data_IF_730330597592
#
_entry.id   IF_730330597592
#
_cell.length_a   1.000
_cell.length_b   1.000
_cell.length_c   1.000
_cell.angle_alpha   90.00
_cell.angle_beta   90.00
_cell.angle_gamma   90.00
#
_symmetry.space_group_name_H-M   'P 1'
#
loop_
_entity.id
_entity.type
_entity.pdbx_description
1 polymer ?
#
# COMPACT_ATOMS: atom_id res chain seq x y z
N UNK A 1 8.46 31.99 23.24
CA UNK A 1 8.27 30.11 23.34
C UNK A 1 10.24 29.66 22.76
N UNK A 2 11.28 30.14 23.51
CA UNK A 2 12.41 29.48 23.67
C UNK A 2 13.31 30.31 24.39
N UNK A 3 13.56 28.97 25.45
CA UNK A 3 14.17 28.99 26.58
C UNK A 3 14.35 27.72 27.07
N UNK A 4 14.78 26.37 26.44
CA UNK A 4 14.68 25.32 27.59
C UNK A 4 16.25 25.10 26.51
N UNK A 5 17.18 25.22 25.75
CA UNK A 5 18.12 24.68 24.96
C UNK A 5 19.24 25.29 26.18
N UNK A 6 19.55 25.85 27.10
CA UNK A 6 20.75 26.35 27.89
C UNK A 6 21.46 25.29 29.40
N UNK A 7 20.21 24.50 29.43
CA UNK A 7 20.52 23.66 31.05
C UNK A 7 21.00 22.55 30.28
N UNK A 8 21.36 21.74 29.80
CA UNK A 8 22.33 20.38 28.79
C UNK A 8 23.47 20.51 28.89
N UNK A 9 24.31 21.51 29.12
CA UNK A 9 25.71 22.56 28.79
C UNK A 9 26.57 21.95 29.77
N UNK A 10 25.71 22.92 31.24
CA UNK A 10 26.16 22.82 32.33
C UNK A 10 26.25 21.32 33.14
N UNK A 11 26.15 20.40 32.71
CA UNK A 11 25.98 19.00 33.40
C UNK A 11 27.35 18.74 32.90
N UNK A 12 28.06 18.70 31.47
CA UNK A 12 28.96 17.75 30.93
C UNK A 12 30.69 18.56 31.07
N UNK A 13 30.41 20.05 31.93
CA UNK A 13 31.84 20.68 31.87
C UNK A 13 32.64 20.44 33.44
N UNK A 14 32.24 19.59 33.93
CA UNK A 14 32.33 19.37 35.60
C UNK A 14 33.10 17.89 35.76
N UNK A 15 33.20 17.00 34.99
CA UNK A 15 34.18 16.17 35.54
C UNK A 15 35.62 15.62 34.33
N UNK A 16 36.63 15.92 34.75
CA UNK A 16 37.73 15.55 34.42
C UNK A 16 38.86 16.18 35.91
N UNK A 17 39.44 14.65 36.63
CA UNK A 17 40.82 14.93 36.56
C UNK A 17 40.93 14.61 38.62
N UNK A 18 41.10 12.72 38.99
CA UNK A 18 41.76 13.49 40.04
C UNK A 18 42.20 11.84 40.50
N UNK A 19 43.47 11.51 39.57
CA UNK A 19 43.94 10.46 39.76
C UNK A 19 44.73 10.11 41.55
N UNK A 20 44.64 8.82 42.15
CA UNK A 20 45.48 8.13 43.38
C UNK A 20 45.29 7.04 43.06
N UNK A 21 46.11 6.21 43.20
CA UNK A 21 46.75 4.98 43.51
C UNK A 21 45.70 4.04 45.27
N UNK A 22 45.91 3.04 44.55
CA UNK A 22 45.90 1.76 45.48
C UNK A 22 45.53 0.61 44.65
N UNK A 23 46.74 -0.43 44.20
CA UNK A 23 46.93 -1.75 44.97
C UNK A 23 46.28 -2.86 45.08
N UNK A 24 46.14 -3.63 44.48
CA UNK A 24 45.44 -5.26 44.97
C UNK A 24 46.21 -6.00 43.73
N UNK A 25 47.25 -7.44 44.04
CA UNK A 25 48.46 -7.60 43.36
C UNK A 25 47.13 -8.94 42.56
N UNK A 26 48.20 -9.33 41.39
CA UNK A 26 47.33 -10.78 40.84
C UNK A 26 48.49 -11.43 39.70
N UNK A 27 49.00 -12.46 39.48
CA UNK A 27 50.20 -12.97 39.31
C UNK A 27 50.48 -12.69 37.52
N UNK A 28 51.43 -12.81 36.52
CA UNK A 28 51.43 -12.89 35.26
C UNK A 28 51.19 -14.42 34.89
N UNK A 29 50.79 -14.44 33.56
CA UNK A 29 51.32 -15.50 32.73
C UNK A 29 51.08 -14.67 30.96
N UNK A 30 52.44 -14.88 30.57
CA UNK A 30 53.08 -14.97 28.72
C UNK A 30 51.69 -15.75 27.80
N UNK A 31 51.52 -15.40 26.37
CA UNK A 31 51.96 -15.34 25.71
C UNK A 31 51.18 -14.49 24.66
N UNK A 32 52.12 -13.68 23.66
CA UNK A 32 52.60 -13.88 22.79
C UNK A 32 51.58 -13.82 21.19
N UNK A 33 51.82 -13.19 20.69
CA UNK A 33 51.49 -12.87 19.15
C UNK A 33 52.19 -13.95 18.07
N UNK A 34 50.93 -13.86 17.30
CA UNK A 34 51.23 -14.52 16.10
C UNK A 34 50.43 -14.23 15.01
N UNK A 35 50.44 -12.83 13.99
CA UNK A 35 50.39 -12.37 12.85
C UNK A 35 50.61 -13.50 11.59
N UNK A 36 49.35 -13.56 11.54
CA UNK A 36 48.95 -14.57 10.16
C UNK A 36 47.89 -14.10 9.36
N UNK A 37 48.12 -13.39 8.10
CA UNK A 37 46.96 -13.08 6.77
C UNK A 37 46.66 -14.05 6.61
N UNK A 38 45.43 -14.05 6.56
CA UNK A 38 44.19 -14.72 4.73
C UNK A 38 43.42 -13.49 4.18
N UNK A 39 43.97 -12.96 3.42
CA UNK A 39 43.32 -12.01 2.71
C UNK A 39 41.47 -13.06 2.21
N UNK A 40 40.74 -12.69 2.73
CA UNK A 40 39.54 -13.06 1.91
C UNK A 40 38.69 -11.40 1.61
N UNK A 41 38.30 -11.76 0.51
CA UNK A 41 38.08 -10.18 -0.46
C UNK A 41 36.78 -10.62 -0.12
N UNK A 42 35.77 -8.96 0.18
CA UNK A 42 34.64 -8.42 -0.12
C UNK A 42 33.83 -9.28 -0.65
N UNK A 43 32.43 -9.21 -0.40
CA UNK A 43 31.47 -7.95 -0.98
C UNK A 43 30.79 -7.21 -0.27
N UNK A 44 30.95 -6.38 -0.72
CA UNK A 44 29.98 -4.62 0.07
C UNK A 44 28.81 -5.01 0.22
N UNK A 45 28.22 -4.79 0.91
CA UNK A 45 26.47 -4.76 1.44
C UNK A 45 26.33 -3.68 -0.03
N UNK A 46 25.56 -4.60 -0.92
CA UNK A 46 24.41 -4.46 -1.57
C UNK A 46 22.99 -3.79 -0.40
N UNK A 47 23.00 -2.79 -0.21
CA UNK A 47 21.71 -2.48 0.09
C UNK A 47 20.24 -2.95 -0.50
N UNK A 48 20.41 -4.18 -0.37
CA UNK A 48 18.89 -4.66 -0.95
C UNK A 48 18.12 -3.39 -0.78
N UNK A 49 17.45 -2.73 -1.28
CA UNK A 49 16.57 -1.68 -1.52
C UNK A 49 15.20 -2.68 -1.73
N UNK A 50 15.58 -4.12 -2.29
CA UNK A 50 14.10 -4.79 -2.79
C UNK A 50 13.33 -5.98 -1.81
N UNK A 51 14.13 -6.18 -0.74
CA UNK A 51 13.19 -7.10 0.24
C UNK A 51 12.00 -6.40 0.73
N UNK A 52 10.67 -6.48 0.13
CA UNK A 52 9.62 -6.47 0.64
C UNK A 52 9.76 -7.21 2.03
N UNK A 53 9.20 -6.00 2.97
CA UNK A 53 9.36 -6.39 4.07
C UNK A 53 8.20 -7.58 4.56
N UNK A 54 9.10 -8.66 4.87
CA UNK A 54 8.13 -9.93 5.48
C UNK A 54 7.12 -9.29 6.22
N UNK A 55 5.79 -10.10 6.22
CA UNK A 55 4.67 -10.20 7.83
C UNK A 55 5.12 -9.99 8.72
N UNK A 56 5.86 -10.90 8.99
CA UNK A 56 6.74 -10.94 10.46
C UNK A 56 7.47 -10.06 10.55
N UNK A 57 8.47 -9.20 9.77
CA UNK A 57 8.97 -7.63 9.79
C UNK A 57 8.29 -6.79 10.12
N UNK A 58 7.27 -6.72 9.03
CA UNK A 58 6.09 -5.52 9.41
C UNK A 58 5.09 -5.61 10.95
N UNK A 59 4.90 -6.73 11.36
CA UNK A 59 4.34 -7.19 12.61
C UNK A 59 5.42 -6.97 13.90
N UNK A 60 6.31 -6.94 13.90
CA UNK A 60 7.56 -7.16 14.57
C UNK A 60 8.23 -5.48 14.96
N UNK A 61 8.02 -4.39 13.75
CA UNK A 61 8.13 -3.37 13.56
C UNK A 61 6.62 -2.67 14.35
N UNK A 62 5.73 -2.87 13.89
CA UNK A 62 4.36 -2.34 15.07
C UNK A 62 3.92 -2.89 15.86
N UNK A 63 4.76 -3.84 16.87
CA UNK A 63 4.85 -3.98 17.97
C UNK A 63 5.86 -3.12 18.32
N UNK A 64 6.94 -2.78 17.70
CA UNK A 64 7.78 -2.05 18.82
C UNK A 64 7.64 0.20 18.37
N UNK A 65 6.64 -0.16 17.60
CA UNK A 65 6.31 1.60 17.62
C UNK A 65 5.07 1.45 18.94
N UNK A 66 4.45 0.58 19.19
CA UNK A 66 3.39 0.30 20.17
C UNK A 66 4.00 0.46 21.25
N UNK A 67 5.44 -0.37 21.51
CA UNK A 67 6.17 -0.60 22.90
C UNK A 67 6.34 1.08 23.16
N UNK A 68 6.99 1.79 22.07
CA UNK A 68 6.72 3.29 22.07
C UNK A 68 6.18 4.11 22.73
N UNK A 69 5.12 4.13 21.63
CA UNK A 69 3.57 5.04 21.72
C UNK A 69 3.10 4.79 23.09
N UNK A 70 2.70 3.37 23.30
CA UNK A 70 1.94 2.99 25.03
C UNK A 70 2.27 2.09 25.89
N UNK A 71 3.97 2.12 26.44
CA UNK A 71 4.73 2.14 26.87
C UNK A 71 4.23 1.52 28.65
N UNK A 72 3.61 2.10 29.31
CA UNK A 72 2.75 1.29 30.17
C UNK A 72 1.18 0.69 30.03
N UNK A 73 0.76 0.92 28.80
CA UNK A 73 -0.65 0.22 28.80
C UNK A 73 -0.05 -1.46 27.63
N UNK A 74 1.19 -1.14 27.48
CA UNK A 74 1.59 -2.17 26.68
C UNK A 74 2.57 -3.31 26.90
N UNK A 75 3.48 -2.75 28.79
CA UNK A 75 3.73 -4.03 29.19
C UNK A 75 3.06 -4.35 30.39
N UNK A 76 1.69 -3.91 30.83
CA UNK A 76 0.09 -4.34 30.98
C UNK A 76 -0.05 -5.23 30.49
N UNK A 77 -0.84 -5.42 29.02
CA UNK A 77 -1.21 -5.94 28.43
C UNK A 77 0.13 -7.23 28.44
N UNK A 78 1.48 -6.92 28.23
CA UNK A 78 2.20 -7.88 27.75
C UNK A 78 3.59 -8.17 28.35
N UNK A 79 3.25 -8.50 29.86
CA UNK A 79 4.08 -8.82 30.58
C UNK A 79 4.76 -9.64 31.09
N UNK A 80 4.48 -11.32 29.93
CA UNK A 80 5.16 -11.60 29.86
C UNK A 80 5.91 -12.06 28.25
N UNK A 81 6.68 -12.42 27.90
CA UNK A 81 7.63 -12.89 26.83
C UNK A 81 6.51 -14.06 25.77
N UNK A 82 6.29 -14.72 26.54
CA UNK A 82 5.36 -15.67 25.39
C UNK A 82 4.29 -15.17 25.74
N UNK A 83 3.37 -14.24 25.73
CA UNK A 83 2.04 -13.61 25.70
C UNK A 83 2.96 -12.46 24.66
N UNK A 84 3.64 -12.16 24.36
CA UNK A 84 3.70 -11.32 23.48
C UNK A 84 4.06 -12.23 22.07
N UNK A 85 4.84 -13.13 22.29
CA UNK A 85 5.08 -14.38 21.03
C UNK A 85 3.76 -14.49 20.38
N UNK A 86 2.79 -14.53 21.63
CA UNK A 86 1.32 -15.32 20.92
C UNK A 86 0.76 -14.45 20.63
N UNK A 87 0.71 -13.39 21.16
CA UNK A 87 0.06 -12.03 20.20
C UNK A 87 0.30 -11.88 19.14
N UNK A 88 1.80 -11.31 18.96
CA UNK A 88 2.19 -11.40 17.19
C UNK A 88 1.33 -12.41 16.17
N UNK A 89 1.88 -13.42 17.22
CA UNK A 89 1.13 -15.12 16.06
C UNK A 89 -0.25 -14.96 15.81
N UNK A 90 -1.13 -14.45 16.65
CA UNK A 90 -2.34 -14.02 16.51
C UNK A 90 -2.62 -13.06 15.27
N UNK A 91 -1.96 -11.69 15.60
CA UNK A 91 -2.02 -10.56 14.96
C UNK A 91 -1.59 -11.01 13.38
N UNK A 92 -0.41 -11.94 13.07
CA UNK A 92 -0.09 -12.08 11.99
C UNK A 92 -0.79 -13.10 10.98
N UNK A 93 -1.66 -14.26 11.83
CA UNK A 93 -2.68 -14.45 10.77
C UNK A 93 -4.04 -13.60 11.10
N UNK A 94 -4.37 -12.88 11.27
CA UNK A 94 -5.39 -11.97 11.18
C UNK A 94 -4.91 -10.96 9.70
N UNK A 95 -3.45 -10.77 9.97
CA UNK A 95 -2.85 -9.45 9.12
C UNK A 95 -2.56 -9.75 7.47
N UNK A 96 -2.39 -11.39 7.81
CA UNK A 96 -1.99 -12.20 6.41
C UNK A 96 -2.30 -11.77 4.90
N UNK A 97 -3.44 -11.26 5.07
CA UNK A 97 -4.54 -11.16 3.93
C UNK A 97 -3.53 -9.54 3.49
N UNK A 98 -3.43 -8.80 4.42
CA UNK A 98 -2.46 -7.29 4.10
C UNK A 98 -1.42 -7.31 3.53
N UNK A 99 -0.81 -6.33 2.46
CA UNK A 99 0.51 -6.00 1.98
C UNK A 99 1.30 -5.55 3.43
N UNK A 100 2.34 -6.13 3.85
CA UNK A 100 3.02 -5.77 4.89
C UNK A 100 3.12 -4.32 4.99
N UNK A 101 3.57 -3.13 3.86
CA UNK A 101 3.51 -1.99 4.15
C UNK A 101 1.85 -1.37 4.69
N UNK A 102 0.76 -1.61 3.78
CA UNK A 102 -0.20 -1.55 4.31
C UNK A 102 -0.07 -1.74 5.63
N UNK A 103 0.07 -2.45 6.45
CA UNK A 103 -0.53 -2.61 7.56
C UNK A 103 0.91 -2.03 8.58
N UNK A 104 2.15 -1.23 8.31
CA UNK A 104 2.29 -0.46 8.65
C UNK A 104 2.11 0.83 8.80
N UNK A 105 1.81 1.40 7.56
CA UNK A 105 1.13 2.56 7.86
C UNK A 105 -0.24 2.76 8.18
N UNK A 106 -1.16 1.14 8.43
CA UNK A 106 -2.40 1.63 9.35
C UNK A 106 -1.86 1.95 10.73
N UNK A 107 -0.75 1.06 10.80
CA UNK A 107 -0.52 1.10 12.95
C UNK A 107 -0.07 2.63 12.86
N UNK A 108 1.00 3.48 11.92
CA UNK A 108 0.58 4.88 11.90
C UNK A 108 -0.35 5.74 12.13
N UNK A 109 -1.49 5.64 11.51
CA UNK A 109 -2.42 6.11 11.12
C UNK A 109 -3.10 5.48 12.81
N UNK A 110 -3.25 4.68 13.37
CA UNK A 110 -4.03 4.32 14.34
C UNK A 110 -3.22 5.02 15.57
N UNK A 111 -2.21 5.07 15.93
CA UNK A 111 -1.09 5.96 16.64
C UNK A 111 -1.24 7.25 16.97
N UNK A 112 -1.58 7.51 15.82
CA UNK A 112 -1.95 8.87 15.45
C UNK A 112 -3.04 9.63 16.07
N UNK A 113 -4.28 8.60 16.06
CA UNK A 113 -5.73 9.02 16.05
C UNK A 113 -6.31 8.51 17.69
N UNK A 114 -5.53 7.19 18.01
CA UNK A 114 -5.97 5.99 19.20
C UNK A 114 -5.11 6.76 20.53
N UNK A 115 -5.61 7.07 21.57
CA UNK A 115 -4.78 7.12 22.40
C UNK A 115 -4.44 6.27 23.73
N UNK A 116 -4.84 5.12 23.60
CA UNK A 116 -4.67 3.54 23.87
C UNK A 116 -4.49 2.89 22.97
N UNK A 117 -3.77 1.93 23.77
CA UNK A 117 -3.68 0.44 22.95
C UNK A 117 -4.55 0.00 22.07
N UNK A 118 -4.18 -0.06 20.52
CA UNK A 118 -5.64 -0.39 19.62
C UNK A 118 -5.78 -1.55 19.98
N UNK A 119 -6.40 -2.31 20.01
CA UNK A 119 -7.23 -3.86 19.44
C UNK A 119 -6.98 -4.02 18.19
N UNK A 120 -6.86 -5.12 17.48
CA UNK A 120 -6.30 -5.84 16.14
C UNK A 120 -7.97 -5.31 15.79
N UNK A 121 -8.85 -5.17 15.65
CA UNK A 121 -10.21 -4.78 15.23
C UNK A 121 -9.79 -3.45 14.61
N UNK A 122 -8.93 -2.55 15.87
CA UNK A 122 -8.95 -1.39 14.97
C UNK A 122 -7.76 -1.29 13.99
N UNK A 123 -6.70 -2.04 14.54
CA UNK A 123 -5.89 -2.26 13.07
C UNK A 123 -6.54 -2.34 11.85
N UNK A 124 -7.14 -3.67 11.84
CA UNK A 124 -7.61 -3.99 10.58
C UNK A 124 -8.49 -3.00 9.90
N UNK A 125 -9.34 -2.31 10.31
CA UNK A 125 -10.37 -1.12 9.96
C UNK A 125 -9.32 -0.06 9.30
N UNK A 126 -8.11 -0.07 10.32
CA UNK A 126 -7.31 0.62 9.37
C UNK A 126 -6.44 0.21 8.21
N UNK A 127 -6.08 -0.49 8.16
CA UNK A 127 -6.03 -1.46 6.66
C UNK A 127 -6.93 -1.08 5.88
N UNK A 128 -8.07 -1.77 6.10
CA UNK A 128 -9.43 -1.42 5.11
C UNK A 128 -9.44 0.10 4.76
N UNK A 129 -9.42 0.94 5.54
CA UNK A 129 -9.18 2.38 5.56
C UNK A 129 -8.12 3.27 4.42
N UNK A 130 -7.00 1.89 4.31
CA UNK A 130 -5.29 2.58 3.60
C UNK A 130 -5.53 2.83 2.13
N UNK A 131 -6.36 3.36 1.66
CA UNK A 131 -7.42 3.54 0.11
C UNK A 131 -6.07 4.49 -0.74
N UNK A 132 -5.16 4.97 0.39
CA UNK A 132 -5.03 5.93 -0.47
C UNK A 132 -3.17 5.67 -0.62
N UNK A 133 -2.68 4.31 0.14
CA UNK A 133 -1.51 3.85 -0.38
C UNK A 133 -1.89 3.00 -2.00
N UNK A 134 -3.24 2.40 -2.27
CA UNK A 134 -2.91 2.31 -3.80
C UNK A 134 -3.34 3.00 -5.03
N UNK A 135 -3.34 4.22 -4.54
CA UNK A 135 -3.85 5.06 -5.39
C UNK A 135 -5.08 5.33 -5.71
N UNK A 136 -6.49 4.75 -4.66
CA UNK A 136 -7.42 5.07 -4.81
C UNK A 136 -7.92 5.89 -4.24
N UNK A 137 -8.71 6.98 -5.47
CA UNK A 137 -9.79 8.25 -4.87
C UNK A 137 -10.61 7.95 -3.93
N UNK A 138 -10.84 9.29 -2.99
CA UNK A 138 -11.87 8.95 -2.03
C UNK A 138 -13.08 8.81 -3.11
N UNK A 139 -13.82 8.00 -2.09
CA UNK A 139 -15.62 7.63 -2.48
C UNK A 139 -16.40 8.71 -3.33
N UNK A 140 -16.37 9.52 -3.03
CA UNK A 140 -16.56 10.94 -3.26
C UNK A 140 -16.29 11.71 -4.75
N UNK A 141 -14.69 11.43 -4.70
CA UNK A 141 -14.10 12.15 -6.23
C UNK A 141 -14.35 11.11 -7.28
N UNK A 142 -14.22 9.88 -6.85
CA UNK A 142 -14.66 8.87 -7.63
C UNK A 142 -15.68 8.72 -8.22
N UNK A 143 -16.88 9.37 -7.95
CA UNK A 143 -18.36 9.71 -7.87
C UNK A 143 -18.31 10.69 -9.27
N UNK A 144 -17.53 11.69 -8.42
CA UNK A 144 -17.78 12.89 -9.72
C UNK A 144 -17.33 12.66 -10.50
N UNK A 145 -15.98 11.57 -10.64
CA UNK A 145 -15.40 11.46 -11.72
C UNK A 145 -15.80 10.57 -12.89
N UNK A 146 -16.70 9.52 -12.05
CA UNK A 146 -17.92 8.65 -12.81
C UNK A 146 -18.90 9.57 -13.41
N UNK A 147 -19.42 10.41 -12.85
CA UNK A 147 -20.38 11.16 -13.25
C UNK A 147 -20.46 12.18 -15.04
N UNK A 148 -18.81 12.58 -14.21
CA UNK A 148 -17.91 13.35 -15.54
C UNK A 148 -17.57 12.93 -16.57
N UNK A 149 -17.31 11.65 -16.69
CA UNK A 149 -16.80 10.45 -17.49
C UNK A 149 -17.60 10.55 -18.73
N UNK A 150 -16.99 11.37 -20.18
CA UNK A 150 -17.92 11.68 -21.49
C UNK A 150 -17.85 9.90 -21.87
N UNK A 151 -18.77 10.25 -22.90
CA UNK A 151 -18.88 8.83 -23.63
C UNK A 151 -17.82 8.42 -24.79
N UNK A 152 -16.78 7.65 -24.91
CA UNK A 152 -17.13 6.39 -24.62
C UNK A 152 -16.34 6.49 -23.49
N UNK A 153 -16.86 5.91 -22.04
CA UNK A 153 -16.26 5.40 -21.12
C UNK A 153 -15.44 4.84 -20.76
N UNK A 154 -15.08 4.31 -21.45
CA UNK A 154 -14.32 2.92 -21.99
C UNK A 154 -12.33 3.26 -22.34
N UNK A 155 -12.53 4.48 -23.21
CA UNK A 155 -11.64 5.44 -23.37
C UNK A 155 -10.95 6.73 -22.44
N UNK A 156 -11.59 6.93 -21.64
CA UNK A 156 -11.48 7.39 -20.60
C UNK A 156 -10.38 7.27 -20.21
N UNK A 157 -9.37 8.45 -19.39
CA UNK A 157 -8.11 8.34 -18.34
C UNK A 157 -8.55 8.83 -17.04
N UNK A 158 -8.97 7.35 -16.57
CA UNK A 158 -9.87 6.92 -15.37
C UNK A 158 -8.51 7.08 -14.28
N UNK A 159 -8.51 7.95 -13.35
CA UNK A 159 -7.73 7.67 -11.76
C UNK A 159 -6.97 6.32 -11.54
N UNK A 160 -8.20 5.56 -11.28
CA UNK A 160 -7.87 4.27 -11.32
C UNK A 160 -8.97 3.50 -12.03
N UNK A 161 -8.81 1.96 -12.25
CA UNK A 161 -9.37 1.07 -12.63
C UNK A 161 -10.73 1.25 -12.12
N UNK A 162 -10.71 1.06 -10.87
CA UNK A 162 -11.69 0.49 -10.21
C UNK A 162 -12.77 1.38 -9.57
N UNK A 163 -12.78 2.73 -10.03
CA UNK A 163 -13.31 4.01 -10.39
C UNK A 163 -14.50 3.42 -11.69
N UNK A 164 -13.93 2.94 -13.02
CA UNK A 164 -14.49 2.40 -13.98
C UNK A 164 -15.64 1.29 -14.01
N UNK A 165 -14.73 0.09 -13.05
CA UNK A 165 -15.74 -0.56 -12.45
C UNK A 165 -16.81 -0.75 -11.77
N UNK A 166 -16.60 0.21 -10.70
CA UNK A 166 -17.88 0.56 -10.05
C UNK A 166 -18.82 1.60 -10.40
N UNK A 167 -18.57 2.43 -11.60
CA UNK A 167 -19.86 2.35 -12.54
C UNK A 167 -20.40 1.59 -13.06
N UNK A 168 -19.63 0.72 -13.67
CA UNK A 168 -20.14 -0.25 -14.65
C UNK A 168 -21.05 -0.82 -13.61
N UNK A 169 -20.51 -1.18 -12.44
CA UNK A 169 -21.32 -1.72 -11.70
C UNK A 169 -22.88 -1.28 -10.94
N UNK A 170 -22.63 0.02 -11.02
CA UNK A 170 -24.05 0.63 -10.83
C UNK A 170 -24.73 0.79 -12.03
N UNK A 171 -24.36 1.19 -12.83
CA UNK A 171 -24.73 1.16 -14.26
C UNK A 171 -24.78 2.79 -14.96
N UNK A 172 -23.50 3.17 -15.65
CA UNK A 172 -24.13 4.75 -16.32
C UNK A 172 -24.92 5.14 -16.59
N UNK A 173 -26.91 4.66 -16.35
CA UNK A 173 -27.70 5.14 -17.09
C UNK A 173 -27.81 6.03 -15.53
N UNK A 174 -28.22 4.94 -14.55
CA UNK A 174 -28.08 5.75 -12.75
C UNK A 174 -27.16 6.73 -12.48
N UNK A 175 -25.82 6.49 -12.81
CA UNK A 175 -25.23 7.63 -12.42
C UNK A 175 -25.60 9.10 -13.32
N UNK A 176 -26.35 9.02 -14.33
CA UNK A 176 -26.52 9.97 -15.40
C UNK A 176 -27.54 11.09 -15.51
N UNK A 177 -28.39 10.03 -14.75
CA UNK A 177 -30.27 10.50 -14.69
C UNK A 177 -30.49 10.81 -13.70
N UNK A 178 -30.10 9.78 -12.40
CA UNK A 178 -30.67 9.77 -11.07
C UNK A 178 -30.35 11.44 -10.25
N UNK A 179 -31.07 10.89 -9.09
CA UNK A 179 -30.03 12.22 -8.28
C UNK A 179 -29.22 11.63 -7.56
N UNK A 180 -28.17 12.53 -6.57
CA UNK A 180 -27.22 12.05 -6.32
C UNK A 180 -27.56 11.32 -4.87
N UNK A 181 -28.22 11.80 -4.71
CA UNK A 181 -28.84 11.02 -2.82
C UNK A 181 -29.21 9.25 -3.14
N UNK A 182 -29.70 9.37 -4.60
CA UNK A 182 -30.04 7.85 -4.48
C UNK A 182 -28.75 7.05 -5.41
N UNK A 183 -28.13 8.06 -6.05
CA UNK A 183 -26.65 7.14 -7.31
C UNK A 183 -26.08 6.95 -5.86
N UNK A 184 -24.81 8.08 -5.15
CA UNK A 184 -24.02 8.06 -4.33
C UNK A 184 -24.14 6.76 -3.92
N UNK A 185 -25.40 6.18 -2.59
CA UNK A 185 -25.24 5.28 -1.48
C UNK A 185 -24.74 3.51 -2.09
N UNK A 186 -25.46 3.54 -3.59
CA UNK A 186 -25.33 2.83 -4.68
C UNK A 186 -24.19 2.38 -5.14
N UNK A 187 -23.50 3.51 -5.70
CA UNK A 187 -22.02 3.89 -6.23
C UNK A 187 -20.55 3.53 -4.66
N UNK A 188 -20.76 4.01 -3.81
CA UNK A 188 -20.59 3.94 -2.42
C UNK A 188 -20.15 1.96 -2.42
N UNK A 189 -21.37 1.87 -2.09
CA UNK A 189 -21.50 -0.06 -1.94
C UNK A 189 -20.53 -0.62 -2.72
N UNK A 190 -20.75 -0.50 -3.84
CA UNK A 190 -19.79 -1.21 -5.08
C UNK A 190 -18.55 -0.78 -5.36
N UNK A 191 -18.31 0.96 -5.13
CA UNK A 191 -16.85 1.12 -4.47
C UNK A 191 -16.11 0.86 -4.00
N UNK A 192 -16.78 0.25 -2.72
CA UNK A 192 -16.08 -0.13 -1.60
C UNK A 192 -15.62 -1.87 -1.67
N UNK A 193 -16.84 -2.41 -1.99
CA UNK A 193 -16.88 -3.68 -2.48
C UNK A 193 -15.28 -4.20 -3.55
N UNK A 194 -15.43 -3.23 -4.46
CA UNK A 194 -14.12 -3.13 -5.32
C UNK A 194 -13.03 -3.13 -4.43
N UNK A 195 -12.69 -1.47 -3.69
CA UNK A 195 -11.47 -1.46 -3.16
C UNK A 195 -10.81 -2.75 -2.26
N UNK A 196 -12.09 -2.94 -1.92
CA UNK A 196 -11.62 -4.36 -0.67
C UNK A 196 -10.64 -5.25 -1.64
N UNK A 197 -11.32 -5.46 -2.82
CA UNK A 197 -10.50 -6.56 -3.91
C UNK A 197 -9.62 -6.06 -4.44
N UNK A 198 -9.20 -5.04 -4.29
CA UNK A 198 -8.12 -4.33 -5.00
C UNK A 198 -6.69 -4.12 -4.03
N UNK A 199 -7.37 -4.41 -2.90
CA UNK A 199 -6.81 -4.13 -1.43
C UNK A 199 -6.59 -5.74 -1.56
N UNK A 200 -6.85 -6.40 -1.60
CA UNK A 200 -6.50 -8.07 -1.80
C UNK A 200 -5.95 -8.42 -2.75
N UNK A 201 -5.17 -7.49 -3.46
CA UNK A 201 -4.42 -8.14 -5.10
C UNK A 201 -5.02 -8.60 -5.60
N UNK A 202 -6.23 -8.25 -6.04
CA UNK A 202 -6.68 -8.72 -7.05
C UNK A 202 -7.13 -7.60 -8.37
N UNK A 203 -6.36 -7.82 -9.20
CA UNK A 203 -5.98 -6.88 -10.57
C UNK A 203 -7.49 -6.62 -11.10
N UNK A 204 -8.09 -5.49 -11.46
CA UNK A 204 -9.08 -5.28 -12.32
C UNK A 204 -8.73 -4.43 -13.51
N UNK A 205 -8.17 -5.73 -14.42
CA UNK A 205 -8.07 -5.58 -15.68
C UNK A 205 -8.59 -4.80 -16.50
N UNK A 206 -8.84 -3.45 -16.96
CA UNK A 206 -9.27 -3.23 -18.12
C UNK A 206 -8.77 -3.67 -19.55
N UNK A 207 -10.06 -4.78 -19.79
CA UNK A 207 -9.67 -5.27 -21.14
C UNK A 207 -10.35 -4.15 -22.46
N UNK A 208 -9.42 -3.83 -22.98
CA UNK A 208 -9.27 -3.13 -24.23
C UNK A 208 -9.51 -4.29 -25.11
N UNK A 209 -10.69 -4.25 -26.05
CA UNK A 209 -10.90 -5.07 -27.39
C UNK A 209 -10.26 -4.25 -28.35
N UNK A 210 -9.24 -5.02 -28.48
CA UNK A 210 -8.43 -4.62 -29.91
C UNK A 210 -9.26 -4.10 -30.48
N UNK A 211 -8.85 -2.72 -31.69
CA UNK A 211 -9.68 -2.37 -32.57
C UNK A 211 -10.08 -2.72 -33.58
N UNK A 212 -11.32 -2.67 -33.96
CA UNK A 212 -11.64 -3.96 -34.77
C UNK A 212 -10.56 -3.44 -35.89
N UNK A 213 -10.23 -4.38 -36.79
CA UNK A 213 -9.49 -3.96 -37.84
C UNK A 213 -10.32 -2.99 -38.70
N UNK A 214 -9.96 -2.03 -39.32
CA UNK A 214 -10.29 -1.10 -40.03
C UNK A 214 -10.54 -1.77 -41.10
N UNK A 215 -11.96 -2.24 -41.11
CA UNK A 215 -12.61 -2.87 -42.85
C UNK A 215 -13.02 -1.20 -43.64
N UNK A 216 -11.62 -0.87 -43.68
CA UNK A 216 -11.51 0.11 -44.94
C UNK A 216 -12.17 -0.54 -45.85
N UNK A 217 -13.88 -0.34 -46.07
CA UNK A 217 -14.16 -0.70 -46.80
C UNK A 217 -13.69 -0.03 -48.67
N UNK A 218 -13.39 -1.00 -48.92
CA UNK A 218 -12.01 -0.10 -49.87
C UNK A 218 -13.09 0.14 -50.91
N UNK A 219 -13.31 1.29 -51.28
CA UNK A 219 -14.33 2.42 -52.32
C UNK A 219 -13.90 1.75 -53.57
N UNK A 220 -14.93 1.00 -54.11
CA UNK A 220 -14.81 0.57 -55.28
C UNK A 220 -14.81 1.60 -56.38
N UNK A 221 -14.27 1.36 -57.27
CA UNK A 221 -14.03 2.66 -58.29
C UNK A 221 -15.25 2.55 -59.09
N UNK A 222 -16.39 3.82 -59.22
CA UNK A 222 -17.28 3.68 -60.07
C UNK A 222 -17.85 3.03 -60.87
N UNK A 223 -16.44 2.66 -62.02
CA UNK A 223 -16.38 1.77 -63.28
C UNK A 223 -16.85 0.15 -62.41
N UNK A 224 -15.92 0.30 -61.63
CA UNK A 224 -15.79 -1.24 -61.41
C UNK A 224 -17.19 -1.60 -60.60
N UNK A 225 -17.69 -0.69 -59.60
CA UNK A 225 -19.27 -1.07 -59.35
C UNK A 225 -20.82 -1.26 -59.87
N UNK A 226 -20.34 -0.07 -61.13
CA UNK A 226 -21.93 -0.72 -62.46
C UNK A 226 -20.90 -1.31 -62.77
N UNK A 227 -19.79 -2.14 -63.50
CA UNK A 227 -19.58 -3.81 -63.38
C UNK A 227 -20.32 -4.74 -62.50
N UNK A 228 -20.31 -5.02 -61.37
CA UNK A 228 -20.47 -5.53 -60.57
C UNK A 228 -22.64 -5.43 -60.28
N UNK A 229 -23.13 -4.11 -60.53
CA UNK A 229 -24.24 -4.23 -60.34
C UNK A 229 -24.78 -4.56 -61.75
N UNK A 230 -24.33 -4.36 -63.04
CA UNK A 230 -24.73 -5.24 -64.14
C UNK A 230 -24.34 -6.57 -64.30
N UNK A 231 -23.46 -7.22 -63.53
CA UNK A 231 -23.32 -8.72 -63.65
C UNK A 231 -24.30 -9.48 -62.51
N UNK A 232 -24.66 -8.61 -61.30
CA UNK A 232 -25.66 -8.76 -60.53
C UNK A 232 -27.42 -9.03 -60.71
N UNK A 233 -27.15 -7.65 -61.74
CA UNK A 233 -28.55 -7.78 -62.20
C UNK A 233 -28.85 -8.92 -63.64
N UNK A 234 -27.77 -9.53 -64.09
CA UNK A 234 -27.66 -10.56 -65.10
C UNK A 234 -27.96 -11.92 -64.49
N UNK A 235 -27.63 -11.86 -63.29
CA UNK A 235 -27.23 -13.14 -62.66
C UNK A 235 -28.98 -13.56 -61.91
N UNK A 236 -29.50 -12.15 -61.40
CA UNK A 236 -31.10 -12.24 -61.04
C UNK A 236 -31.82 -12.09 -61.96
N UNK A 237 -31.86 -12.23 -63.67
CA UNK A 237 -32.99 -12.26 -64.17
C UNK A 237 -33.44 -10.87 -64.50
N UNK A 238 -32.98 -9.12 -63.94
CA UNK A 238 -33.75 -8.07 -64.01
C UNK A 238 -32.91 -7.53 -65.19
#
# INVERSE_FOLDING_TARGET
>A
MQKIKPLLEQTSKGLKKSSSASLTAAGPSKTQSTNTRVGVAEPGGEFDADRSPDHVDAINQIFAEFEFAYHNQFHKAFADAESLIIAKQYWLSNLEQYAPAQIVQAANRVIKSQDYLPSIAALVRACEQGFDLFGLPSTRQAYIEACSAPSPKREHNWSHEAVYFAGKATGWYLLANESEAKALPVFEYNYNLLCQRVILGETLTLDLPLPLPDKIGRKVEPKEAKRRIAKLKSELGL
#
